data_IF_630795536130
#
_entry.id   IF_630795536130
#
_cell.length_a   1.000
_cell.length_b   1.000
_cell.length_c   1.000
_cell.angle_alpha   90.00
_cell.angle_beta   90.00
_cell.angle_gamma   90.00
#
_symmetry.space_group_name_H-M   'P 1'
#
loop_
_entity.id
_entity.type
_entity.pdbx_description
1 polymer ?
#
# COMPACT_ATOMS: atom_id res chain seq x y z
N UNK A 1 -5.99 5.61 -18.70
CA UNK A 1 -5.15 6.67 -18.55
C UNK A 1 -4.14 6.23 -17.21
N UNK A 2 -2.77 5.73 -16.97
CA UNK A 2 -2.28 5.25 -15.51
C UNK A 2 -2.34 6.31 -14.85
N UNK A 3 -1.81 6.79 -13.31
CA UNK A 3 -1.08 7.70 -12.47
C UNK A 3 -0.22 8.33 -13.18
N UNK A 4 0.80 7.39 -13.52
CA UNK A 4 2.52 7.59 -13.86
C UNK A 4 2.98 6.28 -15.24
N UNK A 5 3.21 7.21 -16.09
CA UNK A 5 3.95 5.94 -16.82
C UNK A 5 4.71 5.31 -16.56
N UNK A 6 5.74 4.99 -14.82
CA UNK A 6 6.50 4.24 -14.96
C UNK A 6 5.55 3.20 -13.68
N UNK A 7 4.31 3.70 -13.77
CA UNK A 7 3.02 2.39 -12.82
C UNK A 7 2.10 2.70 -13.92
N UNK A 8 1.92 2.01 -14.92
CA UNK A 8 0.98 1.71 -16.45
C UNK A 8 -0.71 1.10 -15.23
N UNK A 9 -0.19 -0.03 -14.47
CA UNK A 9 -1.03 -0.71 -14.29
C UNK A 9 -2.14 -0.25 -13.25
N UNK A 10 -3.40 -0.50 -13.40
CA UNK A 10 -4.18 0.03 -11.99
C UNK A 10 -5.20 -1.07 -11.31
N UNK A 11 -6.39 -1.40 -10.29
CA UNK A 11 -7.57 -1.94 -10.49
C UNK A 11 -8.24 -1.35 -10.95
N UNK A 12 -9.09 -2.08 -11.61
CA UNK A 12 -10.76 -1.60 -12.28
C UNK A 12 -12.00 -2.51 -12.16
N UNK A 13 -12.31 -1.92 -11.18
CA UNK A 13 -13.94 -2.51 -10.39
C UNK A 13 -14.78 -1.65 -11.31
N UNK A 14 -15.79 -2.75 -11.66
CA UNK A 14 -16.99 -2.56 -12.57
C UNK A 14 -18.01 -3.41 -11.78
N UNK A 15 -18.74 -2.39 -10.66
CA UNK A 15 -19.81 -2.37 -9.56
C UNK A 15 -20.78 -2.42 -10.68
N UNK A 16 -21.95 -3.46 -10.77
CA UNK A 16 -23.29 -3.57 -11.77
C UNK A 16 -23.98 -3.91 -10.63
N UNK A 17 -23.93 -3.87 -9.44
CA UNK A 17 -24.40 -4.36 -8.18
C UNK A 17 -24.05 -3.74 -6.73
N UNK A 18 -25.21 -3.29 -5.91
CA UNK A 18 -24.07 -3.25 -4.71
C UNK A 18 -23.74 -3.69 -3.90
N UNK A 19 -22.55 -4.14 -3.35
CA UNK A 19 -22.16 -5.15 -2.70
C UNK A 19 -21.04 -5.78 -3.26
N UNK A 20 -20.50 -5.41 -4.54
CA UNK A 20 -18.75 -5.87 -4.48
C UNK A 20 -17.97 -5.16 -3.95
N UNK A 21 -16.73 -5.42 -4.21
CA UNK A 21 -15.97 -5.43 -3.10
C UNK A 21 -14.31 -5.66 -3.91
N UNK A 22 -13.89 -4.92 -4.05
CA UNK A 22 -11.94 -5.35 -3.84
C UNK A 22 -11.31 -5.50 -2.95
N UNK A 23 -11.06 -7.03 -2.80
CA UNK A 23 -10.65 -7.35 -1.04
C UNK A 23 -8.67 -7.94 -1.83
N UNK A 24 -8.58 -7.23 -0.48
CA UNK A 24 -6.79 -7.44 -0.29
C UNK A 24 -6.60 -8.23 0.71
N UNK A 25 -6.17 -10.06 0.71
CA UNK A 25 -5.86 -10.64 1.93
C UNK A 25 -4.55 -10.61 2.91
N UNK A 26 -3.95 -9.52 1.95
CA UNK A 26 -2.50 -9.92 2.48
C UNK A 26 -1.65 -10.81 1.99
N UNK A 27 -0.45 -10.52 2.97
CA UNK A 27 0.14 -12.21 2.50
C UNK A 27 -0.12 -12.80 4.06
N UNK A 28 -0.44 -14.33 4.05
CA UNK A 28 -0.70 -14.55 4.80
C UNK A 28 -1.60 -13.92 6.13
N UNK A 29 -2.29 -12.86 5.65
CA UNK A 29 -3.50 -11.91 6.26
C UNK A 29 -2.51 -10.79 7.24
N UNK A 30 -3.33 -9.75 7.10
CA UNK A 30 -2.92 -8.17 8.21
C UNK A 30 -3.01 -8.23 9.82
N UNK A 31 -2.04 -8.50 10.33
CA UNK A 31 -1.96 -8.40 12.27
C UNK A 31 -3.16 -7.37 12.21
N UNK A 32 -3.34 -7.09 13.10
CA UNK A 32 -4.38 -5.84 13.62
C UNK A 32 -3.93 -6.08 15.18
N UNK A 33 -3.91 -4.48 16.30
CA UNK A 33 -4.03 -4.47 17.17
C UNK A 33 -4.98 -4.07 17.73
N UNK A 34 -5.94 -3.80 18.53
CA UNK A 34 -7.08 -3.77 19.17
C UNK A 34 -6.65 -1.98 19.64
N UNK A 35 -7.70 -1.00 19.52
CA UNK A 35 -6.93 0.12 19.58
C UNK A 35 -5.90 1.35 18.86
N UNK A 36 -4.94 0.00 18.31
CA UNK A 36 -4.52 0.64 17.13
C UNK A 36 -5.24 1.75 15.84
N UNK A 37 -4.56 2.63 15.24
CA UNK A 37 -4.70 3.08 14.20
C UNK A 37 -4.16 2.89 12.92
N UNK A 38 -4.83 2.82 11.53
CA UNK A 38 -4.32 2.69 10.72
C UNK A 38 -4.52 3.45 9.42
N UNK A 39 -3.17 4.07 9.24
CA UNK A 39 -3.38 5.14 7.44
C UNK A 39 -3.57 4.14 6.43
N UNK A 40 -4.84 4.34 5.99
CA UNK A 40 -5.39 4.23 4.74
C UNK A 40 -5.00 5.24 3.49
N UNK A 41 -4.06 4.91 2.35
CA UNK A 41 -4.76 5.68 1.08
C UNK A 41 -4.56 4.84 0.36
N UNK A 42 -5.22 5.32 -0.95
CA UNK A 42 -5.05 5.05 -1.96
C UNK A 42 -4.95 6.41 -3.36
N UNK A 43 -4.93 5.90 -4.40
CA UNK A 43 -5.66 6.52 -5.57
C UNK A 43 -6.73 6.08 -6.40
N UNK A 44 -7.81 7.22 -6.55
CA UNK A 44 -8.89 6.57 -7.08
C UNK A 44 -9.32 7.41 -7.97
N UNK A 45 -10.30 7.24 -9.04
CA UNK A 45 -11.15 7.74 -10.11
C UNK A 45 -12.10 6.92 -10.43
N UNK A 46 -12.69 7.74 -11.32
CA UNK A 46 -14.36 6.96 -12.36
C UNK A 46 -13.84 6.65 -13.33
N UNK A 47 -14.58 6.14 -14.34
CA UNK A 47 -14.63 6.20 -15.64
C UNK A 47 -15.41 7.36 -15.79
N UNK A 48 -15.02 8.07 -17.18
CA UNK A 48 -16.32 8.93 -17.79
C UNK A 48 -18.02 8.76 -17.81
N UNK A 49 -18.30 7.85 -17.36
CA UNK A 49 -19.65 7.69 -16.91
C UNK A 49 -20.49 7.64 -16.05
N UNK A 50 -19.17 7.47 -14.58
CA UNK A 50 -19.73 7.50 -13.47
C UNK A 50 -20.21 8.49 -12.44
N UNK A 51 -21.08 8.29 -11.80
CA UNK A 51 -21.80 9.60 -11.11
C UNK A 51 -21.24 9.57 -9.60
N UNK A 52 -20.25 9.05 -9.34
CA UNK A 52 -19.25 8.78 -8.28
C UNK A 52 -20.15 8.26 -7.01
N UNK A 53 -19.36 7.58 -5.57
CA UNK A 53 -19.84 7.55 -4.69
C UNK A 53 -18.91 7.52 -3.64
N UNK A 54 -19.75 7.10 -2.42
CA UNK A 54 -18.75 6.85 -1.06
C UNK A 54 -18.15 5.01 -1.53
N UNK A 55 -17.13 5.14 -0.83
CA UNK A 55 -15.59 3.83 -1.26
C UNK A 55 -15.86 3.63 0.52
N UNK A 56 -16.51 2.45 0.86
CA UNK A 56 -16.27 2.34 2.28
C UNK A 56 -14.82 1.34 2.40
N UNK A 57 -14.06 1.74 2.98
CA UNK A 57 -12.85 0.85 3.65
C UNK A 57 -13.43 0.21 4.88
N UNK A 58 -13.15 -1.25 4.43
CA UNK A 58 -13.22 -1.99 5.87
C UNK A 58 -11.94 -2.68 5.71
N UNK A 59 -11.69 -2.96 7.47
CA UNK A 59 -10.93 -3.95 7.91
C UNK A 59 -11.98 -5.29 8.63
N UNK A 60 -11.13 -6.48 7.47
CA UNK A 60 -12.36 -8.06 7.91
C UNK A 60 -11.49 -8.85 8.87
N UNK A 61 -12.38 -9.27 9.57
CA UNK A 61 -11.62 -10.77 10.09
C UNK A 61 -11.82 -11.93 9.15
N UNK A 62 -11.35 -13.05 9.49
CA UNK A 62 -11.24 -14.42 8.73
C UNK A 62 -12.86 -15.15 8.16
N UNK A 63 -13.52 -14.66 9.41
CA UNK A 63 -15.09 -14.48 9.32
C UNK A 63 -15.45 -13.82 8.30
N UNK A 64 -14.96 -12.73 7.71
CA UNK A 64 -15.71 -11.16 7.26
C UNK A 64 -16.43 -10.77 8.23
N UNK A 65 -16.46 -10.44 9.48
CA UNK A 65 -16.81 -9.15 10.27
C UNK A 65 -16.06 -8.29 10.26
N UNK A 66 -16.19 -6.93 10.31
CA UNK A 66 -16.24 -5.75 10.24
C UNK A 66 -15.14 -5.27 11.57
N UNK A 67 -13.91 -4.95 11.50
CA UNK A 67 -13.05 -4.54 12.92
C UNK A 67 -12.75 -3.46 12.76
N UNK A 68 -12.64 -2.71 11.44
CA UNK A 68 -13.06 -1.01 11.06
C UNK A 68 -13.05 -0.74 10.09
N UNK A 69 -13.74 0.48 10.17
CA UNK A 69 -14.22 0.57 9.13
C UNK A 69 -13.60 2.56 9.32
N UNK A 70 -13.78 2.73 7.65
CA UNK A 70 -13.79 4.30 7.63
C UNK A 70 -14.65 4.19 5.93
N UNK A 71 -14.26 5.61 5.69
CA UNK A 71 -15.02 5.94 4.01
C UNK A 71 -14.22 6.63 3.90
N UNK A 72 -14.28 6.91 2.15
CA UNK A 72 -13.53 7.68 1.61
C UNK A 72 -14.48 8.16 0.22
N UNK A 73 -14.23 9.26 -0.53
CA UNK A 73 -15.40 9.78 -1.72
C UNK A 73 -14.99 9.47 -3.35
N UNK A 74 -15.02 9.38 -3.72
CA UNK A 74 -14.34 9.15 -5.26
C UNK A 74 -15.86 9.79 -6.17
N UNK A 75 -14.70 10.54 -6.53
CA UNK A 75 -16.15 11.70 -7.12
C UNK A 75 -15.41 12.20 -8.24
N UNK A 76 -14.39 12.19 -8.92
CA UNK A 76 -13.29 12.61 -9.97
C UNK A 76 -12.87 11.88 -10.92
N UNK A 77 -12.62 12.54 -12.11
CA UNK A 77 -12.41 11.70 -13.16
C UNK A 77 -11.25 11.61 -13.41
N UNK A 78 -10.02 12.21 -12.75
CA UNK A 78 -8.94 12.97 -12.93
C UNK A 78 -8.36 12.16 -11.44
N UNK A 79 -7.39 11.41 -11.61
CA UNK A 79 -6.60 10.61 -10.15
C UNK A 79 -6.43 11.54 -9.31
N UNK A 80 -7.24 11.10 -8.06
CA UNK A 80 -7.07 11.72 -6.71
C UNK A 80 -6.93 10.93 -5.40
N UNK A 81 -5.55 11.62 -4.55
CA UNK A 81 -5.20 10.54 -3.89
C UNK A 81 -6.20 10.87 -2.44
N UNK A 82 -6.84 9.84 -2.03
CA UNK A 82 -7.64 9.42 -0.88
C UNK A 82 -7.25 9.36 0.47
N UNK A 83 -7.40 9.50 1.69
CA UNK A 83 -6.77 9.44 2.96
C UNK A 83 -7.98 9.04 3.79
N UNK A 84 -7.72 7.89 4.58
CA UNK A 84 -8.82 7.81 6.36
C UNK A 84 -7.96 6.84 6.94
N UNK A 85 -8.52 7.05 7.85
CA UNK A 85 -7.50 5.79 9.28
C UNK A 85 -8.30 5.49 9.76
N UNK A 86 -8.02 4.33 10.25
CA UNK A 86 -9.23 3.04 10.69
C UNK A 86 -8.53 2.80 12.21
N UNK A 87 -9.63 2.69 12.91
CA UNK A 87 -8.64 2.26 14.25
C UNK A 87 -9.42 0.77 14.59
N UNK A 88 -8.70 -0.08 14.97
CA UNK A 88 -8.94 -1.84 14.86
C UNK A 88 -10.05 -1.71 16.36
N UNK A 89 -11.06 -2.42 16.29
CA UNK A 89 -11.91 -2.62 17.64
C UNK A 89 -11.26 -3.89 18.61
N UNK A 90 -10.27 -4.72 17.56
CA UNK A 90 -10.32 -6.32 18.43
C UNK A 90 -8.75 -6.69 17.61
N UNK A 91 -8.24 -8.08 18.11
CA UNK A 91 -6.62 -7.97 17.82
C UNK A 91 -7.28 -9.00 16.78
N UNK A 92 -6.14 -9.02 15.92
CA UNK A 92 -6.78 -10.20 14.27
C UNK A 92 -5.45 -10.68 13.97
N UNK A 93 -5.17 -11.72 13.59
CA UNK A 93 -4.38 -12.66 13.19
C UNK A 93 -3.92 -12.27 11.30
N UNK A 94 -5.18 -12.19 10.84
CA UNK A 94 -4.99 -12.35 9.52
C UNK A 94 -6.16 -11.78 8.90
N UNK A 95 -6.57 -10.09 9.13
CA UNK A 95 -7.38 -9.58 8.37
C UNK A 95 -7.10 -9.07 6.97
N UNK A 96 -7.79 -8.57 6.20
CA UNK A 96 -8.37 -8.60 5.11
C UNK A 96 -8.52 -6.81 4.54
N UNK A 97 -7.89 -6.13 3.76
CA UNK A 97 -8.69 -5.26 3.13
C UNK A 97 -9.80 -4.96 2.66
N UNK A 98 -10.97 -4.42 2.63
CA UNK A 98 -12.18 -4.45 1.31
C UNK A 98 -12.42 -3.13 1.23
N UNK A 99 -12.69 -2.60 0.01
CA UNK A 99 -12.71 -2.08 -0.86
C UNK A 99 -14.18 -1.91 -1.08
N UNK A 100 -14.93 -1.30 -0.74
CA UNK A 100 -16.80 -1.70 -0.58
C UNK A 100 -17.35 -0.12 -1.49
N UNK A 101 -17.16 0.06 -2.70
CA UNK A 101 -18.29 1.13 -3.29
C UNK A 101 -19.64 1.29 -3.11
N UNK A 102 -20.43 2.07 -2.70
CA UNK A 102 -21.87 2.16 -1.72
C UNK A 102 -22.44 2.72 -3.47
N UNK A 103 -22.60 2.46 -4.68
CA UNK A 103 -23.22 2.81 -5.53
C UNK A 103 -22.57 2.00 -6.56
N UNK A 104 -23.24 1.84 -7.74
CA UNK A 104 -22.99 1.41 -9.20
C UNK A 104 -21.98 2.17 -10.00
N UNK A 105 -20.84 1.47 -11.00
CA UNK A 105 -20.01 2.21 -12.02
C UNK A 105 -18.72 1.58 -11.79
N UNK A 106 -17.94 2.04 -12.99
CA UNK A 106 -16.85 1.64 -12.41
C UNK A 106 -15.64 2.71 -12.12
N UNK A 107 -14.85 2.24 -11.08
CA UNK A 107 -13.83 2.85 -10.48
C UNK A 107 -12.19 2.09 -10.55
N UNK A 108 -11.85 3.14 -10.72
CA UNK A 108 -10.47 2.48 -11.14
C UNK A 108 -9.82 3.01 -9.67
N UNK A 109 -8.53 1.92 -8.63
CA UNK A 109 -7.81 2.57 -7.82
C UNK A 109 -6.84 2.09 -7.89
N UNK A 110 -5.91 2.71 -7.20
CA UNK A 110 -4.31 2.27 -7.79
C UNK A 110 -3.23 2.43 -6.16
N UNK A 111 -2.26 2.32 -6.05
CA UNK A 111 -1.52 2.22 -4.76
C UNK A 111 -2.34 2.99 -3.53
N UNK A 112 -3.14 1.10 -3.15
CA UNK A 112 -3.66 0.89 -2.33
C UNK A 112 -2.54 0.97 -1.34
N UNK A 113 -2.81 1.54 0.18
CA UNK A 113 -1.96 1.43 1.37
C UNK A 113 -2.64 1.46 2.37
N UNK A 114 -2.13 0.14 3.47
CA UNK A 114 -2.64 0.23 5.04
C UNK A 114 -1.51 0.55 5.64
N UNK A 115 -1.23 1.29 6.77
CA UNK A 115 -0.20 1.52 7.54
C UNK A 115 -0.03 1.76 8.93
N UNK A 116 -0.01 1.14 9.90
CA UNK A 116 0.32 1.11 11.20
C UNK A 116 0.79 2.84 11.23
N UNK A 117 -0.24 3.45 13.11
CA UNK A 117 0.89 4.90 12.78
C UNK A 117 1.35 4.19 14.04
N UNK A 118 1.47 3.41 14.82
CA UNK A 118 2.43 2.83 15.64
C UNK A 118 4.03 2.25 14.61
N UNK A 119 4.92 3.45 14.01
CA UNK A 119 6.05 2.77 13.18
C UNK A 119 7.21 3.71 14.24
N UNK A 120 8.39 3.01 13.76
CA UNK A 120 10.16 3.05 14.57
C UNK A 120 9.74 4.60 14.26
N UNK A 121 10.25 4.89 15.80
CA UNK A 121 10.71 7.01 15.86
C UNK A 121 9.53 7.49 15.49
N UNK A 122 8.21 6.91 15.31
CA UNK A 122 6.84 7.72 14.98
C UNK A 122 6.74 8.26 13.55
N UNK A 123 7.29 7.38 12.59
CA UNK A 123 7.88 8.07 11.60
C UNK A 123 6.44 7.91 10.48
N UNK A 124 5.86 8.53 9.66
CA UNK A 124 4.58 8.31 9.03
C UNK A 124 5.08 7.59 7.52
N UNK A 125 4.33 6.57 7.51
CA UNK A 125 4.53 5.39 6.92
C UNK A 125 5.70 4.21 6.86
N UNK A 126 6.11 4.68 8.34
CA UNK A 126 7.79 4.46 8.77
C UNK A 126 7.47 2.52 8.88
N UNK A 127 8.76 2.09 9.49
CA UNK A 127 9.13 1.19 9.24
C UNK A 127 7.90 0.35 10.51
N UNK A 128 8.35 -0.92 10.89
CA UNK A 128 7.31 -1.36 11.92
C UNK A 128 8.49 -1.31 13.05
N UNK A 129 8.12 -0.67 13.82
CA UNK A 129 9.06 -0.42 15.14
C UNK A 129 9.25 -1.60 16.19
N UNK A 130 8.98 -2.79 16.45
CA UNK A 130 9.85 -3.70 16.81
C UNK A 130 10.96 -4.29 16.04
N UNK A 131 10.67 -4.41 14.95
CA UNK A 131 11.67 -4.92 14.13
C UNK A 131 13.20 -3.88 14.34
N UNK A 132 12.35 -2.57 13.50
CA UNK A 132 13.09 -1.47 13.63
C UNK A 132 14.27 -1.56 14.75
N UNK A 133 13.36 -1.73 16.18
CA UNK A 133 13.98 -0.92 17.30
C UNK A 133 15.06 -1.90 17.57
N UNK A 134 14.81 -3.26 17.23
CA UNK A 134 15.79 -4.69 17.40
C UNK A 134 17.03 -4.70 16.25
N UNK A 135 17.19 -3.90 15.49
CA UNK A 135 18.19 -3.52 14.39
C UNK A 135 18.63 -2.52 14.57
N UNK A 136 18.37 -1.54 15.47
CA UNK A 136 18.96 -0.17 16.28
C UNK A 136 19.75 -0.39 17.08
N UNK A 137 19.39 -1.50 18.23
CA UNK A 137 19.92 -2.18 19.48
C UNK A 137 20.79 -2.88 19.33
N UNK A 138 21.24 -3.62 17.82
CA UNK A 138 22.54 -4.35 17.63
C UNK A 138 23.52 -3.34 17.30
N UNK A 139 23.26 -1.90 17.65
CA UNK A 139 24.50 -0.76 17.35
C UNK A 139 25.35 -1.11 15.90
N UNK A 140 24.64 -1.16 14.53
CA UNK A 140 25.43 -1.52 13.51
C UNK A 140 26.65 -0.23 12.96
N UNK A 141 27.47 -0.62 12.72
CA UNK A 141 28.57 -0.05 11.92
C UNK A 141 28.11 0.86 10.44
N UNK A 142 27.13 0.23 9.97
CA UNK A 142 26.82 0.39 8.42
C UNK A 142 25.74 -0.88 7.93
N UNK A 143 24.95 -0.12 7.25
CA UNK A 143 23.60 -0.90 6.18
C UNK A 143 24.59 -1.31 5.30
N UNK A 144 24.70 -2.05 4.55
CA UNK A 144 24.51 -2.79 3.29
C UNK A 144 23.35 -3.20 2.55
N UNK A 145 22.96 -2.50 1.41
CA UNK A 145 21.74 -2.35 0.52
C UNK A 145 21.79 -1.89 -0.90
N UNK A 146 21.90 -2.84 -2.15
CA UNK A 146 20.22 -3.63 -1.79
C UNK A 146 20.92 -5.38 -1.45
N UNK A 147 21.84 -5.44 -1.91
CA UNK A 147 22.91 -6.78 -2.04
C UNK A 147 23.19 -7.09 -2.94
N UNK A 148 24.45 -8.05 -2.95
CA UNK A 148 25.18 -8.04 -4.64
C UNK A 148 24.15 -8.21 -5.95
N UNK A 149 23.32 -9.62 -5.22
CA UNK A 149 22.32 -10.12 -6.16
C UNK A 149 21.01 -9.24 -7.18
N UNK A 150 20.63 -8.28 -6.15
CA UNK A 150 19.86 -7.47 -6.44
C UNK A 150 20.55 -6.04 -7.15
N UNK A 151 21.47 -5.88 -7.19
CA UNK A 151 22.39 -4.80 -7.43
C UNK A 151 22.81 -4.87 -9.03
N UNK A 152 23.47 -6.19 -9.16
CA UNK A 152 23.75 -6.61 -10.81
C UNK A 152 22.70 -7.15 -11.65
N UNK A 153 21.26 -7.42 -10.61
CA UNK A 153 20.41 -8.15 -11.63
C UNK A 153 20.73 -9.38 -12.30
N UNK A 154 19.87 -9.73 -13.49
CA UNK A 154 20.32 -10.80 -14.42
C UNK A 154 20.52 -10.22 -16.02
N UNK A 155 20.55 -9.14 -16.31
CA UNK A 155 20.92 -8.35 -17.49
C UNK A 155 20.87 -6.34 -16.96
N UNK A 156 21.42 -5.87 -17.84
CA UNK A 156 21.29 -4.57 -17.95
C UNK A 156 19.93 -4.07 -17.85
N UNK A 157 18.96 -4.37 -18.38
CA UNK A 157 17.83 -3.97 -17.96
C UNK A 157 17.02 -3.67 -16.72
N UNK A 158 17.75 -5.00 -16.09
CA UNK A 158 17.17 -5.05 -14.89
C UNK A 158 18.22 -4.98 -13.34
N UNK A 159 19.11 -4.31 -13.68
CA UNK A 159 19.85 -3.53 -12.70
C UNK A 159 19.60 -2.71 -12.16
N UNK A 160 19.93 -2.63 -10.28
CA UNK A 160 19.35 -1.81 -9.17
C UNK A 160 19.76 -0.33 -9.47
N UNK A 161 18.72 0.21 -10.37
CA UNK A 161 18.96 1.68 -10.16
C UNK A 161 18.13 2.00 -9.12
N UNK A 162 19.25 3.03 -8.41
CA UNK A 162 18.82 3.57 -7.06
C UNK A 162 17.91 5.11 -7.31
N UNK A 163 18.53 5.63 -8.39
CA UNK A 163 17.25 7.17 -8.92
C UNK A 163 16.17 6.62 -8.63
N UNK A 164 15.75 5.57 -9.40
CA UNK A 164 14.78 5.10 -9.49
C UNK A 164 13.82 4.55 -8.40
N UNK A 165 14.51 4.51 -6.95
CA UNK A 165 13.87 3.95 -5.62
C UNK A 165 13.49 5.46 -4.71
N UNK A 166 14.02 6.74 -5.28
CA UNK A 166 13.99 8.17 -4.63
C UNK A 166 12.21 8.73 -5.00
N UNK A 167 12.26 9.58 -4.73
CA UNK A 167 10.89 10.95 -5.21
C UNK A 167 9.59 9.59 -4.75
N UNK A 168 8.10 10.48 -5.38
CA UNK A 168 6.89 9.98 -5.09
C UNK A 168 6.73 8.55 -5.48
N UNK A 169 6.16 8.00 -4.91
CA UNK A 169 5.53 6.27 -4.70
C UNK A 169 5.17 6.29 -6.11
N UNK A 170 4.06 6.82 -6.91
CA UNK A 170 3.57 6.77 -8.22
C UNK A 170 4.51 6.85 -9.22
N UNK A 171 5.82 7.42 -8.59
CA UNK A 171 6.58 7.73 -10.12
C UNK A 171 7.66 6.69 -9.49
N UNK A 172 8.01 5.41 -8.78
CA UNK A 172 9.07 4.69 -8.79
C UNK A 172 8.39 3.57 -9.49
N UNK A 173 9.32 3.39 -10.74
CA UNK A 173 9.79 2.32 -11.34
C UNK A 173 9.59 0.96 -10.59
N UNK A 174 8.52 -0.28 -10.86
CA UNK A 174 8.71 -1.40 -10.20
C UNK A 174 9.73 -2.22 -11.07
N UNK A 175 10.44 -3.29 -9.91
CA UNK A 175 11.58 -3.86 -10.59
C UNK A 175 11.38 -5.88 -10.26
N UNK A 176 11.13 -6.11 -11.34
CA UNK A 176 11.56 -8.03 -11.28
C UNK A 176 12.73 -8.48 -10.68
N UNK A 177 13.02 -8.61 -9.92
CA UNK A 177 13.92 -9.26 -9.49
C UNK A 177 14.63 -11.26 -9.95
N UNK A 178 15.70 -11.45 -9.67
CA UNK A 178 16.67 -12.52 -10.11
C UNK A 178 15.14 -13.92 -9.65
N UNK A 179 15.02 -13.79 -8.50
CA UNK A 179 13.99 -14.82 -7.91
C UNK A 179 12.29 -14.40 -8.34
N UNK A 180 12.02 -14.33 -9.65
CA UNK A 180 10.98 -13.92 -10.19
C UNK A 180 9.63 -13.40 -9.34
N UNK A 181 10.00 -12.19 -8.56
CA UNK A 181 8.75 -11.84 -7.83
C UNK A 181 9.06 -10.27 -8.26
N UNK A 182 8.32 -9.26 -7.82
CA UNK A 182 8.09 -7.82 -7.95
C UNK A 182 8.76 -7.18 -6.62
N UNK A 183 9.20 -6.17 -7.26
CA UNK A 183 9.76 -5.30 -6.60
C UNK A 183 9.02 -4.16 -6.76
N UNK A 184 8.11 -3.34 -5.87
CA UNK A 184 7.78 -1.65 -5.71
C UNK A 184 8.40 -0.66 -5.70
N UNK A 185 9.71 -0.98 -4.85
CA UNK A 185 10.28 -0.04 -4.42
C UNK A 185 10.04 1.25 -3.65
N UNK A 186 8.92 0.79 -2.92
CA UNK A 186 8.56 1.59 -1.99
C UNK A 186 9.22 1.60 -0.69
N UNK A 187 9.98 0.79 -0.31
CA UNK A 187 11.61 0.97 0.88
C UNK A 187 12.57 0.76 -0.41
N UNK A 188 13.14 2.19 -0.98
CA UNK A 188 14.63 2.82 -1.51
C UNK A 188 15.29 3.31 -0.99
N UNK A 189 16.43 4.23 -1.59
CA UNK A 189 17.30 4.75 -0.88
C UNK A 189 17.08 5.96 0.22
N UNK A 190 16.40 6.44 0.10
CA UNK A 190 15.59 7.70 0.77
C UNK A 190 15.03 7.25 2.05
N UNK A 191 14.19 6.14 2.47
CA UNK A 191 13.67 5.20 3.18
C UNK A 191 14.83 4.57 4.34
N UNK A 192 15.87 4.11 3.63
CA UNK A 192 17.23 3.49 4.55
C UNK A 192 18.22 4.53 4.88
N UNK A 193 18.05 5.35 4.55
CA UNK A 193 18.81 6.77 4.52
C UNK A 193 17.97 7.39 5.94
N UNK A 194 17.16 7.52 6.03
CA UNK A 194 15.97 8.09 7.27
C UNK A 194 16.28 6.68 8.19
N UNK A 195 16.33 5.54 8.18
CA UNK A 195 16.71 4.53 8.99
C UNK A 195 18.14 4.75 9.74
N UNK A 196 18.69 5.02 9.01
CA UNK A 196 19.99 5.06 9.44
C UNK A 196 20.17 6.48 10.16
#
# INVERSE_FOLDING_TARGET
RPIHENNPHYAVLDVRQVGAALQNDGYDGITLKKGEKYDFSCFARLADDGKGSKVIVCLLDQEGNEVAKASVKVSSKDWKQLKAVLTAQEDVQAAKLSLQPAGTGTYHFDLVSLFPQNTFKGRKNGLRADLAQALADLHPRFVRFPGGCVAHGDGVDNIYDWKGSIGPLEARKPLRNLWGYHQTRGLGYFEYFQFC
#
